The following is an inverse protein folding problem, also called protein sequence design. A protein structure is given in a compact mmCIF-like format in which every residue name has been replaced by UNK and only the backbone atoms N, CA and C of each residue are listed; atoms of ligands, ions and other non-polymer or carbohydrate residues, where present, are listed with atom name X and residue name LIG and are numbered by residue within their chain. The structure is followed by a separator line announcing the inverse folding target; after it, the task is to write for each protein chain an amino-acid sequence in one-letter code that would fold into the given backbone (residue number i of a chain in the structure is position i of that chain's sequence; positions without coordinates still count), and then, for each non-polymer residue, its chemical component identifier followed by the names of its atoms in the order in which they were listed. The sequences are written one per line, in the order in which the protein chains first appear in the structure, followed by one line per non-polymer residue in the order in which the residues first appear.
data_IF_855839715352
#
_entry.id   IF_855839715352
#
_cell.length_a   1.000
_cell.length_b   1.000
_cell.length_c   1.000
_cell.angle_alpha   90.00
_cell.angle_beta   90.00
_cell.angle_gamma   90.00
#
_symmetry.space_group_name_H-M   'P 1'
#
loop_
_entity.id
_entity.type
_entity.pdbx_description
1 polymer ?
#
# COMPACT_ATOMS: atom_id res chain seq x y z
N UNK A 1 -15.02 -1.01 7.24
CA UNK A 1 -13.69 -1.52 7.70
C UNK A 1 -13.21 -0.43 8.23
N UNK A 2 -12.70 0.69 7.41
CA UNK A 2 -11.62 1.57 7.63
C UNK A 2 -12.03 2.55 9.03
N UNK A 3 -13.35 2.34 9.72
CA UNK A 3 -13.82 3.49 11.19
C UNK A 3 -12.75 2.04 11.94
N UNK A 4 -12.58 1.09 11.36
CA UNK A 4 -12.67 -0.45 12.66
C UNK A 4 -11.08 -0.65 12.45
N UNK A 5 -10.11 0.23 11.32
CA UNK A 5 -9.06 -0.40 11.76
C UNK A 5 -8.04 0.75 12.26
N UNK A 6 -7.22 0.71 12.92
CA UNK A 6 -6.27 1.73 13.49
C UNK A 6 -5.46 1.88 12.79
N UNK A 7 -5.11 2.76 11.87
CA UNK A 7 -3.76 2.74 10.73
C UNK A 7 -2.70 2.65 12.15
N UNK A 8 -1.57 1.70 11.28
CA UNK A 8 0.04 1.80 12.11
C UNK A 8 0.85 1.42 11.18
N UNK A 9 2.04 1.78 11.32
CA UNK A 9 3.15 1.80 10.44
C UNK A 9 4.01 0.33 11.27
N UNK A 10 4.59 -0.27 10.31
CA UNK A 10 5.01 -0.94 10.87
C UNK A 10 6.38 -1.07 11.06
N UNK A 11 7.48 -1.80 12.30
CA UNK A 11 8.83 -1.29 12.00
C UNK A 11 9.55 -3.08 11.26
N UNK A 12 9.76 -2.91 10.40
CA UNK A 12 10.36 -4.06 9.10
C UNK A 12 8.39 -3.77 8.19
N UNK A 13 8.82 -5.10 7.15
CA UNK A 13 7.64 -5.14 6.79
C UNK A 13 6.79 -6.86 6.85
N UNK A 14 5.91 -6.37 7.52
CA UNK A 14 4.75 -7.89 7.57
C UNK A 14 3.21 -7.34 7.24
N UNK A 15 3.08 -8.17 6.23
CA UNK A 15 1.75 -7.93 5.63
C UNK A 15 0.84 -8.85 6.04
N UNK A 16 -0.27 -8.22 6.82
CA UNK A 16 -1.33 -9.33 7.52
C UNK A 16 -2.04 -10.11 6.67
N UNK A 17 -2.55 -10.96 6.61
CA UNK A 17 -3.73 -11.21 6.73
C UNK A 17 -5.16 -10.61 7.04
N UNK A 18 -6.35 -10.96 6.01
CA UNK A 18 -7.38 -10.12 6.47
C UNK A 18 -8.05 -10.41 7.91
N UNK A 19 -7.82 -11.79 8.12
CA UNK A 19 -7.66 -11.99 9.92
C UNK A 19 -7.35 -11.40 11.01
N UNK A 20 -5.78 -10.93 10.14
CA UNK A 20 -5.68 -10.19 11.51
C UNK A 20 -5.59 -8.66 11.25
N UNK A 21 -5.46 -8.12 9.84
CA UNK A 21 -6.56 -6.83 10.07
C UNK A 21 -7.75 -6.56 10.59
N UNK A 22 -8.69 -7.81 10.49
CA UNK A 22 -10.14 -7.33 11.34
C UNK A 22 -9.94 -7.46 12.68
N UNK A 23 -8.62 -7.46 13.56
CA UNK A 23 -8.58 -7.42 14.79
C UNK A 23 -8.20 -5.75 15.10
N UNK A 24 -8.32 -5.18 14.55
CA UNK A 24 -8.09 -3.48 14.23
C UNK A 24 -7.22 -2.70 14.32
N UNK A 25 -6.08 -3.53 13.64
CA UNK A 25 -4.95 -2.83 13.18
C UNK A 25 -4.39 -3.03 12.13
N UNK A 26 -3.69 -1.90 11.16
CA UNK A 26 -3.19 -2.69 9.87
C UNK A 26 -2.77 -1.17 8.97
N UNK A 27 -1.46 -1.06 8.18
CA UNK A 27 -1.59 -0.12 7.44
C UNK A 27 -1.80 -0.13 5.77
N UNK A 28 -1.44 0.58 4.73
CA UNK A 28 -1.37 0.74 3.90
C UNK A 28 -2.10 -0.82 2.70
N UNK A 29 -1.69 -1.45 3.00
CA UNK A 29 -1.19 -3.22 2.20
C UNK A 29 -2.24 -3.90 2.94
N UNK A 30 -2.03 -3.95 4.72
CA UNK A 30 -3.02 -4.42 5.26
C UNK A 30 -4.51 -4.31 5.23
N UNK A 31 -4.94 -3.20 4.96
CA UNK A 31 -6.13 -3.02 4.93
C UNK A 31 -6.72 -2.50 3.11
N UNK A 32 -5.86 -2.69 2.00
CA UNK A 32 -6.15 -2.93 0.98
C UNK A 32 -6.72 -4.14 0.61
N UNK A 33 -5.26 -5.30 0.87
CA UNK A 33 -5.72 -6.34 1.48
C UNK A 33 -6.96 -7.22 2.09
N UNK A 34 -7.80 -6.29 2.89
CA UNK A 34 -9.05 -6.84 3.46
C UNK A 34 -9.96 -6.63 2.77
N UNK A 35 -9.54 -5.31 2.08
CA UNK A 35 -10.94 -4.29 1.28
C UNK A 35 -11.56 -5.17 0.07
N UNK A 36 -9.97 -5.48 -0.30
CA UNK A 36 -9.82 -6.76 -1.60
C UNK A 36 -10.77 -8.04 -1.85
N UNK A 37 -9.88 -8.36 -0.54
CA UNK A 37 -10.90 -10.05 0.05
C UNK A 37 -12.60 -10.05 -0.14
N UNK A 38 -13.14 -8.43 0.59
CA UNK A 38 -14.28 -8.14 1.05
C UNK A 38 -15.08 -8.26 -0.46
N UNK A 39 -14.32 -7.64 -0.89
CA UNK A 39 -15.05 -7.36 -2.20
C UNK A 39 -14.49 -8.42 -3.13
N UNK A 40 -14.18 -9.13 -3.16
CA UNK A 40 -14.17 -10.42 -3.84
C UNK A 40 -15.05 -11.41 -3.55
N UNK A 41 -15.19 -11.76 -2.14
CA UNK A 41 -16.17 -12.58 -1.19
C UNK A 41 -17.24 -11.90 -2.14
N UNK A 42 -17.63 -10.85 -2.44
CA UNK A 42 -18.82 -10.39 -2.46
C UNK A 42 -18.71 -10.35 -4.16
N UNK A 43 -18.26 -11.54 -4.81
CA UNK A 43 -18.77 -11.99 -6.10
C UNK A 43 -17.69 -10.57 -7.38
N UNK A 44 -17.41 -9.72 -7.16
CA UNK A 44 -16.93 -8.71 -7.65
C UNK A 44 -15.79 -8.40 -8.00
N UNK A 45 -14.37 -8.57 -9.14
CA UNK A 45 -13.20 -8.32 -9.72
C UNK A 45 -13.08 -7.31 -8.76
N UNK A 46 -11.42 -7.54 -7.98
CA UNK A 46 -10.81 -6.24 -7.26
C UNK A 46 -9.46 -7.10 -7.14
N UNK A 47 -8.69 -5.59 -6.78
CA UNK A 47 -7.09 -5.54 -6.92
C UNK A 47 -6.50 -5.24 -5.68
N UNK A 48 -5.68 -5.70 -5.34
CA UNK A 48 -4.66 -4.95 -4.17
C UNK A 48 -3.91 -4.07 -5.36
N UNK A 49 -3.49 -2.86 -4.99
CA UNK A 49 -2.50 -2.20 -5.86
C UNK A 49 -1.24 -1.75 -5.04
N UNK A 50 -0.11 -2.01 -5.93
CA UNK A 50 0.80 -1.24 -4.88
C UNK A 50 2.04 -0.40 -6.12
N UNK A 51 2.03 0.96 -5.31
CA UNK A 51 2.62 1.70 -6.42
C UNK A 51 3.30 3.04 -5.44
N UNK A 52 2.73 4.24 -6.69
CA UNK A 52 3.05 5.50 -5.63
C UNK A 52 2.09 6.60 -5.33
N UNK A 53 1.90 6.79 -4.31
CA UNK A 53 0.75 7.94 -4.06
C UNK A 53 1.70 9.51 -3.69
N UNK A 54 1.28 10.24 -4.85
CA UNK A 54 2.89 11.89 -4.88
C UNK A 54 3.68 11.39 -4.54
N UNK A 55 4.57 10.30 -5.01
CA UNK A 55 5.76 9.99 -4.58
C UNK A 55 6.25 9.26 -3.70
N UNK A 56 4.97 9.10 -3.16
CA UNK A 56 5.23 8.03 -1.44
C UNK A 56 4.79 6.73 -1.94
N UNK A 57 5.45 5.55 -1.31
CA UNK A 57 5.26 4.00 -1.41
C UNK A 57 3.69 3.92 -0.76
N UNK A 58 2.95 3.38 -1.70
CA UNK A 58 1.69 2.79 -1.09
C UNK A 58 0.91 2.13 -1.37
N UNK A 59 -0.16 1.48 -1.06
CA UNK A 59 -1.26 0.31 -1.34
C UNK A 59 -2.75 0.55 -1.23
N UNK A 60 -3.18 0.39 -2.20
CA UNK A 60 -5.17 0.86 -2.42
C UNK A 60 -5.84 -0.42 -2.77
N UNK A 61 -6.93 -0.86 -2.42
CA UNK A 61 -7.55 -1.21 -3.49
C UNK A 61 -8.27 -0.71 -4.52
N UNK A 62 -8.37 -1.44 -5.86
CA UNK A 62 -8.62 -1.40 -6.90
C UNK A 62 -10.08 -1.82 -7.79
N UNK A 63 -11.03 -1.48 -7.75
CA UNK A 63 -11.96 -2.18 -8.64
C UNK A 63 -12.59 -1.13 -10.31
N UNK A 64 -12.03 -2.03 -10.80
CA UNK A 64 -12.43 -1.78 -12.50
C UNK A 64 -11.92 -0.10 -12.79
N UNK A 65 -10.58 -0.29 -12.30
CA UNK A 65 -9.49 0.97 -12.59
C UNK A 65 -9.82 2.50 -11.94
N UNK A 66 -10.95 1.98 -10.33
CA UNK A 66 -10.74 2.72 -9.69
C UNK A 66 -10.34 2.77 -8.37
N UNK A 67 -9.29 3.55 -7.85
CA UNK A 67 -8.75 3.60 -6.61
C UNK A 67 -9.41 3.85 -5.22
N UNK A 68 -10.27 2.59 -4.74
CA UNK A 68 -10.56 3.18 -3.05
C UNK A 68 -9.21 3.30 -2.35
N UNK A 69 -9.59 4.25 -1.45
CA UNK A 69 -8.40 4.55 -0.37
C UNK A 69 -8.91 4.17 0.59
N UNK A 70 -8.00 3.65 1.69
CA UNK A 70 -8.60 2.57 3.20
C UNK A 70 -7.97 3.61 3.87
N UNK A 71 -6.86 4.23 3.78
CA UNK A 71 -6.08 4.93 5.37
C UNK A 71 -7.39 5.72 5.32
N UNK A 72 -7.98 6.45 4.44
CA UNK A 72 -9.07 7.47 4.80
C UNK A 72 -9.80 6.95 5.67
N UNK A 73 -10.85 7.70 6.89
CA UNK A 73 -11.82 6.95 7.88
C UNK A 73 -13.17 6.66 6.92
N UNK A 74 -12.97 6.28 5.42
CA UNK A 74 -13.55 5.75 5.20
C UNK A 74 -13.28 4.70 3.60
N UNK A 75 -13.23 3.95 3.10
CA UNK A 75 -12.42 4.08 1.50
C UNK A 75 -14.33 4.25 0.66
N UNK A 76 -13.46 5.11 -0.20
CA UNK A 76 -14.33 5.78 -1.09
C UNK A 76 -13.24 6.21 -2.64
N UNK A 77 -13.79 6.15 -3.18
CA UNK A 77 -13.39 6.38 -4.65
C UNK A 77 -12.53 7.53 -4.66
N UNK A 78 -11.39 8.13 -4.81
CA UNK A 78 -10.41 8.88 -4.56
C UNK A 78 -10.95 10.34 -5.89
N UNK A 79 -10.48 11.43 -5.46
CA UNK A 79 -11.11 12.60 -6.40
C UNK A 79 -9.91 12.89 -7.08
N UNK A 80 -8.51 12.57 -7.11
CA UNK A 80 -7.65 12.66 -8.31
C UNK A 80 -6.97 11.49 -8.74
N UNK A 81 -7.70 10.43 -9.16
CA UNK A 81 -7.07 9.51 -9.53
C UNK A 81 -5.40 9.46 -9.71
N UNK A 82 -5.17 10.52 -10.74
CA UNK A 82 -3.62 11.02 -11.29
C UNK A 82 -2.75 10.50 -10.02
N UNK A 83 -2.66 10.69 -9.10
CA UNK A 83 -1.89 10.95 -8.32
C UNK A 83 -1.64 9.43 -7.84
N UNK A 84 -2.31 8.42 -8.00
CA UNK A 84 -2.65 7.18 -7.57
C UNK A 84 -1.65 6.51 -9.02
N UNK A 85 -0.19 6.25 -8.82
CA UNK A 85 0.66 5.76 -10.13
C UNK A 85 0.88 4.27 -9.88
N UNK A 86 -0.32 3.43 -10.08
CA UNK A 86 -0.19 2.17 -10.11
C UNK A 86 1.26 1.27 -10.69
N UNK A 87 2.06 0.26 -9.76
CA UNK A 87 3.15 -0.43 -10.38
C UNK A 87 2.99 -1.71 -10.80
N UNK A 88 2.63 -2.41 -9.42
CA UNK A 88 1.67 -3.83 -9.97
C UNK A 88 0.33 -3.98 -8.93
N UNK A 89 -0.56 -4.39 -9.85
CA UNK A 89 -1.97 -4.89 -9.17
C UNK A 89 -1.96 -6.71 -8.76
N UNK A 90 -2.49 -6.94 -7.61
CA UNK A 90 -2.49 -8.48 -7.58
C UNK A 90 -3.96 -9.04 -6.77
N UNK A 91 -4.48 -10.21 -6.98
CA UNK A 91 -5.13 -10.88 -6.46
C UNK A 91 -4.75 -12.37 -6.27
N UNK A 92 -5.65 -13.44 -5.50
CA UNK A 92 -5.18 -14.91 -5.08
C UNK A 92 -4.49 -15.43 -6.75
N UNK A 93 -5.51 -14.85 -7.40
CA UNK A 93 -5.07 -15.51 -8.75
C UNK A 93 -4.35 -15.14 -10.02
N UNK A 94 -4.50 -13.91 -9.79
CA UNK A 94 -3.77 -12.54 -10.53
C UNK A 94 -2.81 -11.52 -10.29
N UNK A 95 -1.78 -11.40 -11.21
CA UNK A 95 -0.42 -10.56 -10.52
C UNK A 95 -0.35 -9.48 -12.27
N UNK A 96 -0.27 -8.60 -12.10
CA UNK A 96 -0.42 -7.04 -13.50
C UNK A 96 0.47 -6.27 -12.77
N UNK A 97 1.49 -6.58 -13.73
CA UNK A 97 2.67 -5.50 -13.96
C UNK A 97 2.82 -4.58 -14.70
N UNK A 98 2.67 -2.77 -14.25
CA UNK A 98 2.31 -1.53 -15.10
C UNK A 98 3.64 -1.98 -16.30
N UNK A 99 4.88 -2.56 -16.27
CA UNK A 99 6.32 -3.05 -17.17
C UNK A 99 6.90 -4.27 -16.45
N UNK A 100 7.21 -5.44 -17.75
CA UNK A 100 7.96 -6.33 -16.98
C UNK A 100 9.18 -5.67 -15.52
N UNK A 101 9.35 -6.21 -14.49
CA UNK A 101 10.20 -5.99 -13.02
C UNK A 101 9.63 -4.71 -11.91
N UNK A 102 8.31 -4.50 -12.48
CA UNK A 102 7.78 -3.29 -12.22
C UNK A 102 7.47 -3.82 -10.30
N UNK A 103 7.27 -5.30 -10.10
CA UNK A 103 7.09 -5.89 -8.88
C UNK A 103 8.49 -6.00 -8.03
N UNK A 104 9.36 -6.76 -8.82
CA UNK A 104 10.82 -6.09 -7.94
C UNK A 104 11.41 -4.41 -7.52
N UNK A 105 10.89 -3.96 -8.62
CA UNK A 105 11.11 -2.61 -8.41
C UNK A 105 10.25 -1.45 -7.12
N UNK A 106 9.44 -2.29 -6.95
CA UNK A 106 8.27 -2.05 -5.50
C UNK A 106 9.23 -2.05 -4.41
N UNK A 107 9.65 -4.10 -4.49
CA UNK A 107 9.67 -4.15 -3.63
C UNK A 107 11.60 -3.65 -3.14
N UNK A 108 12.39 -2.99 -4.05
CA UNK A 108 13.58 -2.71 -4.32
C UNK A 108 13.49 -1.62 -3.70
N UNK A 109 12.38 -0.18 -4.30
CA UNK A 109 12.26 0.37 -3.12
C UNK A 109 12.33 1.03 -2.21
N UNK A 110 11.96 0.00 -0.79
CA UNK A 110 11.70 -0.11 0.53
C UNK A 110 13.58 -0.51 0.60
N UNK A 111 14.18 -0.49 0.15
CA UNK A 111 15.08 -1.61 0.21
C UNK A 111 17.06 -0.68 0.21
N UNK A 112 17.00 0.70 -0.61
CA UNK A 112 18.19 1.64 -0.70
C UNK A 112 18.41 2.21 1.13
N UNK A 113 18.41 1.04 1.78
CA UNK A 113 18.87 1.31 3.12
C UNK A 113 20.18 2.08 3.11
N UNK A 114 21.47 1.98 1.82
CA UNK A 114 22.21 3.03 2.07
C UNK A 114 21.94 4.34 2.16
N UNK A 115 20.90 4.64 1.17
CA UNK A 115 20.74 6.05 1.10
C UNK A 115 20.05 6.69 2.44
N UNK A 116 19.13 5.67 2.70
CA UNK A 116 18.48 5.62 3.68
C UNK A 116 19.15 6.48 5.42
N UNK A 117 20.61 5.28 5.38
CA UNK A 117 21.30 5.04 6.43
C UNK A 117 22.58 6.63 6.24
N UNK A 118 22.73 7.07 4.96
CA UNK A 118 23.44 8.07 4.73
C UNK A 118 22.59 9.50 4.78
N UNK A 119 21.24 9.44 4.51
CA UNK A 119 20.18 10.98 4.78
C UNK A 119 20.14 10.82 6.35
N UNK A 120 20.44 9.99 6.99
CA UNK A 120 20.44 9.91 8.48
C UNK A 120 21.50 10.48 9.44
N UNK A 121 22.72 9.85 8.34
CA UNK A 121 23.83 10.25 9.02
C UNK A 121 24.55 11.45 8.53
N UNK A 122 23.57 12.18 7.66
CA UNK A 122 24.08 14.02 7.31
C UNK A 122 22.87 14.14 8.23
N UNK A 123 21.68 13.99 8.88
CA UNK A 123 20.74 15.12 9.52
C UNK A 123 21.50 15.24 10.74
N UNK A 124 21.78 13.79 11.21
CA UNK A 124 22.66 13.94 12.71
C UNK A 124 23.77 14.49 12.80
N UNK A 125 24.67 14.60 11.96
CA UNK A 125 25.65 15.90 11.66
C UNK A 125 25.19 17.09 11.60
N UNK A 126 24.51 17.33 11.05
CA UNK A 126 23.86 18.56 11.09
C UNK A 126 23.25 19.60 12.53
N UNK A 127 22.90 18.19 13.16
CA UNK A 127 21.86 18.64 14.07
C UNK A 127 23.33 18.75 15.72
N UNK A 128 24.13 18.41 15.01
CA UNK A 128 25.56 18.04 16.37
C UNK A 128 26.28 19.85 16.27
N UNK A 129 25.59 20.85 15.23
CA UNK A 129 26.65 21.82 15.54
C UNK A 129 25.20 23.12 16.02
#
# INVERSE_FOLDING_TARGET
MCRNVDYRRDIGEFWQTPSETLKGIGDCEDTSILLTSLIRAGGMPAHTVLGSLQGYGHAWCEVNGQPLETTFTEARPVTNPQEYIGLVAFNDYDVREAYPGALDDVFSLRRDETAKLNLIAEAVQCMSL
#
